data_IF_809590320758
#
_entry.id   IF_809590320758
#
_cell.length_a   1.000
_cell.length_b   1.000
_cell.length_c   1.000
_cell.angle_alpha   90.00
_cell.angle_beta   90.00
_cell.angle_gamma   90.00
#
_symmetry.space_group_name_H-M   'P 1'
#
loop_
_entity.id
_entity.type
_entity.pdbx_description
1 polymer ?
#
# COMPACT_ATOMS: atom_id res chain seq x y z
N UNK A 1 30.75 -23.27 -38.90
CA UNK A 1 29.65 -22.81 -38.21
C UNK A 1 29.97 -21.77 -37.20
N UNK A 2 29.56 -20.73 -37.34
CA UNK A 2 29.06 -19.45 -37.00
C UNK A 2 28.24 -19.64 -36.18
N UNK A 3 28.33 -19.54 -34.62
CA UNK A 3 27.62 -19.33 -33.73
C UNK A 3 27.37 -17.82 -33.69
N UNK A 4 26.55 -17.41 -34.36
CA UNK A 4 26.33 -15.61 -33.49
C UNK A 4 25.63 -15.46 -32.45
N UNK A 5 26.54 -15.33 -31.37
CA UNK A 5 26.51 -15.25 -29.93
C UNK A 5 24.96 -13.66 -30.17
N UNK A 6 23.84 -14.35 -30.26
CA UNK A 6 23.18 -12.77 -30.07
C UNK A 6 23.40 -12.10 -28.49
N UNK A 7 23.91 -11.02 -28.75
CA UNK A 7 24.07 -10.49 -27.63
C UNK A 7 22.05 -9.81 -27.21
N UNK A 8 22.08 -10.53 -25.95
CA UNK A 8 20.99 -10.24 -25.22
C UNK A 8 21.26 -8.70 -24.71
N UNK A 9 20.61 -7.84 -24.95
CA UNK A 9 20.54 -6.83 -24.56
C UNK A 9 20.03 -6.84 -23.19
N UNK A 10 21.13 -6.27 -22.06
CA UNK A 10 21.17 -6.53 -20.64
C UNK A 10 19.66 -5.46 -20.45
N UNK A 11 18.29 -5.55 -20.51
CA UNK A 11 17.54 -5.29 -19.97
C UNK A 11 17.25 -4.99 -18.39
N UNK A 12 17.44 -3.91 -18.12
CA UNK A 12 16.53 -3.62 -16.43
C UNK A 12 15.47 -3.57 -16.46
N UNK A 13 15.14 -3.80 -15.24
CA UNK A 13 13.45 -3.53 -14.78
C UNK A 13 13.22 -1.74 -14.01
N UNK A 14 12.44 -1.12 -14.92
CA UNK A 14 12.27 0.31 -14.09
C UNK A 14 10.67 0.15 -13.65
N UNK A 15 10.38 0.77 -12.48
CA UNK A 15 9.03 1.19 -12.24
C UNK A 15 9.08 2.95 -12.19
N UNK A 16 7.91 3.30 -13.19
CA UNK A 16 7.70 4.39 -13.56
C UNK A 16 6.21 4.97 -12.49
N UNK A 17 6.47 5.90 -11.45
CA UNK A 17 5.33 6.33 -11.02
C UNK A 17 4.59 6.69 -11.74
N UNK A 18 3.47 6.55 -11.55
CA UNK A 18 2.20 6.77 -12.50
C UNK A 18 1.49 8.03 -11.69
N UNK A 19 0.92 7.53 -10.49
CA UNK A 19 -0.16 8.24 -9.50
C UNK A 19 0.65 7.86 -8.22
N UNK A 20 0.53 8.98 -7.19
CA UNK A 20 0.30 8.46 -5.51
C UNK A 20 -0.03 9.45 -5.01
N UNK A 21 -0.85 9.34 -3.95
CA UNK A 21 -1.91 9.72 -2.83
C UNK A 21 -1.38 9.58 -1.17
N UNK A 22 -1.69 10.59 -0.77
CA UNK A 22 -1.01 10.63 0.93
C UNK A 22 -2.29 10.68 1.34
N UNK A 23 -2.56 9.81 2.94
CA UNK A 23 -3.86 10.11 3.52
C UNK A 23 -3.42 10.05 4.95
N UNK A 24 -3.20 11.05 6.07
CA UNK A 24 -3.25 10.75 7.47
C UNK A 24 -4.10 11.02 8.41
N UNK A 25 -5.01 10.50 9.47
CA UNK A 25 -5.66 10.59 10.46
C UNK A 25 -5.29 10.54 11.93
N UNK A 26 -5.50 11.18 12.95
CA UNK A 26 -5.21 11.08 14.09
C UNK A 26 -6.53 9.77 14.59
N UNK A 27 -5.80 8.85 15.31
CA UNK A 27 -6.62 7.58 15.86
C UNK A 27 -7.91 7.99 16.66
N UNK A 28 -8.41 8.75 17.16
CA UNK A 28 -9.76 9.21 17.39
C UNK A 28 -11.02 9.46 16.14
N UNK A 29 -9.98 9.30 15.24
CA UNK A 29 -10.50 9.66 13.75
C UNK A 29 -11.00 8.67 12.81
N UNK A 30 -9.87 7.39 13.09
CA UNK A 30 -10.44 6.35 12.37
C UNK A 30 -11.52 5.50 11.85
N UNK A 31 -12.31 5.18 13.04
CA UNK A 31 -13.42 4.35 13.07
C UNK A 31 -14.53 5.34 12.39
N UNK A 32 -14.12 6.13 12.53
CA UNK A 32 -14.99 7.06 11.56
C UNK A 32 -14.94 7.18 10.06
N UNK A 33 -13.61 7.17 9.63
CA UNK A 33 -12.94 6.66 8.17
C UNK A 33 -13.36 5.71 8.11
N UNK A 34 -13.53 4.11 9.15
CA UNK A 34 -13.92 2.81 8.07
C UNK A 34 -15.18 2.64 8.51
N UNK A 35 -16.25 3.65 8.82
CA UNK A 35 -17.35 3.51 8.84
C UNK A 35 -17.70 4.51 7.14
N UNK A 36 -17.22 4.93 6.54
CA UNK A 36 -17.19 6.43 5.36
C UNK A 36 -18.16 4.82 4.10
N UNK A 37 -18.24 5.42 3.42
CA UNK A 37 -19.17 4.66 1.81
C UNK A 37 -17.69 4.99 0.83
N UNK A 38 -16.97 3.87 0.69
CA UNK A 38 -15.69 3.67 -0.40
C UNK A 38 -15.52 3.47 -1.98
N UNK A 39 -16.12 4.51 -2.51
CA UNK A 39 -16.50 4.24 -4.11
C UNK A 39 -15.61 5.75 -4.71
N UNK A 40 -15.19 4.55 -6.03
CA UNK A 40 -14.42 5.89 -6.63
C UNK A 40 -14.48 5.33 -8.06
N UNK A 41 -15.07 5.84 -9.10
CA UNK A 41 -15.58 5.21 -10.41
C UNK A 41 -16.30 4.05 -10.45
N UNK A 42 -15.69 3.06 -10.97
CA UNK A 42 -16.53 1.97 -10.91
C UNK A 42 -16.25 0.85 -9.80
N UNK A 43 -14.85 1.54 -9.32
CA UNK A 43 -14.43 1.00 -7.74
C UNK A 43 -14.94 1.13 -6.41
N UNK A 44 -15.85 0.20 -6.19
CA UNK A 44 -16.58 0.97 -4.51
C UNK A 44 -16.30 -0.53 -3.82
N UNK A 45 -16.03 -0.16 -2.66
CA UNK A 45 -16.18 -1.39 -1.49
C UNK A 45 -17.69 -1.36 -0.87
N UNK A 46 -17.78 -3.08 -0.19
CA UNK A 46 -18.95 -3.31 0.26
C UNK A 46 -19.55 -2.48 1.36
N UNK A 47 -20.55 -2.05 1.44
CA UNK A 47 -21.02 -1.21 3.47
C UNK A 47 -20.11 -1.33 3.97
N UNK A 48 -19.73 -1.37 5.15
CA UNK A 48 -19.14 -1.98 6.34
C UNK A 48 -18.08 -3.15 6.36
N UNK A 49 -16.93 -2.98 5.19
CA UNK A 49 -16.36 -3.72 4.24
C UNK A 49 -14.78 -3.39 5.60
N UNK A 50 -14.46 -2.29 5.58
CA UNK A 50 -13.66 -2.19 7.00
C UNK A 50 -13.58 -1.99 8.47
N UNK A 51 -15.29 -2.80 8.28
CA UNK A 51 -15.52 -2.55 10.37
C UNK A 51 -14.70 -3.39 11.31
N UNK A 52 -13.86 -3.78 10.74
CA UNK A 52 -12.98 -4.70 11.21
C UNK A 52 -11.44 -4.80 10.97
N UNK A 53 -11.24 -4.13 10.28
CA UNK A 53 -9.80 -3.64 9.67
C UNK A 53 -8.99 -2.97 10.91
N UNK A 54 -7.94 -3.19 10.97
CA UNK A 54 -6.67 -2.63 12.22
C UNK A 54 -7.02 -1.22 11.28
N UNK A 55 -6.14 0.18 12.13
CA UNK A 55 -5.53 1.35 11.82
C UNK A 55 -5.20 1.19 10.55
N UNK A 56 -4.47 0.92 10.48
CA UNK A 56 -3.44 1.09 9.04
C UNK A 56 -3.50 0.28 7.97
N UNK A 57 -4.85 -0.42 8.04
CA UNK A 57 -5.51 -1.08 6.63
C UNK A 57 -6.46 -0.35 6.06
N UNK A 58 -6.97 0.19 7.53
CA UNK A 58 -7.92 1.44 7.45
C UNK A 58 -7.60 2.86 6.46
N UNK A 59 -6.45 3.15 6.80
CA UNK A 59 -5.72 4.21 6.30
C UNK A 59 -4.67 3.68 4.86
N UNK A 60 -4.31 2.71 4.76
CA UNK A 60 -4.01 2.15 3.56
C UNK A 60 -4.66 2.42 2.41
N UNK A 61 -6.25 1.37 2.94
CA UNK A 61 -7.11 1.41 1.67
C UNK A 61 -7.67 2.72 1.40
N UNK A 62 -7.63 3.86 2.54
CA UNK A 62 -8.29 5.62 1.88
C UNK A 62 -7.07 5.52 1.04
N UNK A 63 -5.73 5.55 1.18
CA UNK A 63 -4.40 5.61 0.48
C UNK A 63 -4.65 5.27 -1.19
N UNK A 64 -4.67 4.17 -1.04
CA UNK A 64 -5.45 3.23 -2.45
C UNK A 64 -6.90 3.76 -3.51
N UNK A 65 -7.91 4.29 -2.71
CA UNK A 65 -9.13 5.11 -3.49
C UNK A 65 -8.48 6.48 -3.57
N UNK A 66 -7.36 6.83 -3.09
CA UNK A 66 -7.24 8.48 -3.54
C UNK A 66 -6.22 8.25 -4.42
N UNK A 67 -5.53 7.16 -4.25
CA UNK A 67 -4.22 6.68 -5.88
C UNK A 67 -5.70 6.56 -6.96
N UNK A 68 -6.74 5.60 -6.62
CA UNK A 68 -7.23 5.60 -7.78
C UNK A 68 -7.77 6.80 -8.53
N UNK A 69 -8.02 7.54 -7.68
CA UNK A 69 -8.76 9.13 -7.42
C UNK A 69 -8.08 9.78 -8.45
N UNK A 70 -6.76 9.86 -8.22
CA UNK A 70 -5.78 10.42 -9.06
C UNK A 70 -5.51 9.88 -10.58
N UNK A 71 -5.67 8.50 -10.75
CA UNK A 71 -5.46 8.32 -11.96
C UNK A 71 -6.12 8.36 -12.84
N UNK A 72 -5.89 8.64 -14.34
CA UNK A 72 -6.34 9.51 -14.91
C UNK A 72 -7.42 8.02 -16.14
N UNK A 73 -7.26 7.10 -15.70
CA UNK A 73 -7.54 6.08 -16.34
C UNK A 73 -8.50 5.27 -15.70
N UNK A 74 -9.66 5.52 -15.34
CA UNK A 74 -10.80 5.53 -14.36
C UNK A 74 -11.41 4.20 -14.56
N UNK A 75 -11.19 3.85 -16.26
CA UNK A 75 -11.62 2.80 -16.76
C UNK A 75 -10.72 1.26 -16.75
N UNK A 76 -9.86 1.40 -16.34
CA UNK A 76 -8.56 0.36 -16.27
C UNK A 76 -8.99 -1.24 -15.89
N UNK A 77 -8.50 -1.98 -16.46
CA UNK A 77 -8.72 -3.34 -15.61
C UNK A 77 -7.35 -3.57 -14.74
N UNK A 78 -7.71 -3.70 -13.03
CA UNK A 78 -7.15 -4.00 -12.40
C UNK A 78 -6.38 -5.43 -11.99
N UNK A 79 -7.29 -6.57 -12.58
CA UNK A 79 -7.58 -7.81 -11.89
C UNK A 79 -6.27 -8.17 -11.95
N UNK A 80 -5.75 -8.48 -12.60
CA UNK A 80 -4.04 -8.47 -12.48
C UNK A 80 -2.82 -7.42 -12.24
N UNK A 81 -3.18 -6.53 -11.46
CA UNK A 81 -2.59 -5.46 -10.82
C UNK A 81 -1.63 -6.52 -9.29
N UNK A 82 -0.66 -6.51 -8.96
CA UNK A 82 0.09 -6.72 -7.80
C UNK A 82 -0.29 -5.61 -6.86
N UNK A 83 -0.12 -6.39 -5.33
CA UNK A 83 -0.36 -5.52 -3.92
C UNK A 83 1.24 -5.09 -3.22
N UNK A 84 1.87 -4.56 -3.06
CA UNK A 84 2.39 -4.73 -1.83
C UNK A 84 2.06 -4.03 -0.75
N UNK A 85 2.12 -4.41 0.60
CA UNK A 85 1.73 -3.27 1.67
C UNK A 85 3.34 -3.51 2.50
N UNK A 86 3.54 -2.34 2.59
CA UNK A 86 5.06 -1.84 3.65
C UNK A 86 4.58 -1.00 4.86
N UNK A 87 4.44 -2.25 5.72
CA UNK A 87 4.24 -0.98 7.24
C UNK A 87 5.47 -1.46 8.30
N UNK A 88 4.83 -0.13 8.54
CA UNK A 88 5.65 0.01 9.91
C UNK A 88 5.12 0.09 11.00
N UNK A 89 5.50 -0.95 11.95
CA UNK A 89 4.68 -1.40 12.60
C UNK A 89 3.49 -2.05 12.47
N UNK A 90 3.37 -2.21 11.60
CA UNK A 90 2.19 -3.53 11.18
C UNK A 90 1.73 -4.44 12.32
N UNK A 91 0.70 -4.33 12.52
CA UNK A 91 -0.52 -4.98 13.55
C UNK A 91 0.07 -4.88 14.90
N UNK A 92 1.09 -4.85 15.18
CA UNK A 92 1.88 -4.49 16.67
C UNK A 92 1.07 -3.50 17.08
N UNK A 93 0.54 -2.66 17.17
CA UNK A 93 -0.93 -1.92 18.55
C UNK A 93 -2.16 -2.84 18.51
N UNK A 94 -2.40 -3.19 17.28
CA UNK A 94 -3.60 -4.14 17.43
C UNK A 94 -2.99 -5.59 18.59
N UNK A 95 -2.02 -6.31 18.48
CA UNK A 95 -1.16 -7.19 18.72
C UNK A 95 -1.16 -6.52 20.69
N UNK A 96 -0.85 -5.62 20.54
CA UNK A 96 -0.29 -5.45 22.02
C UNK A 96 -1.66 -4.60 22.91
N UNK A 97 -2.60 -4.28 22.28
CA UNK A 97 -4.36 -3.85 22.56
C UNK A 97 -4.69 -5.19 23.56
N UNK A 98 -4.37 -6.28 22.38
CA UNK A 98 -4.77 -7.49 22.40
C UNK A 98 -4.41 -8.73 24.12
N UNK A 99 -2.84 -8.16 23.70
CA UNK A 99 -2.56 -8.86 25.07
C UNK A 99 -3.02 -7.99 26.08
N UNK A 100 -2.71 -6.78 26.12
CA UNK A 100 -3.18 -5.81 27.47
C UNK A 100 -5.11 -6.39 27.65
N UNK A 101 -5.88 -6.68 26.51
CA UNK A 101 -6.68 -7.00 27.08
C UNK A 101 -6.94 -8.64 27.55
N UNK A 102 -6.04 -9.19 26.79
CA UNK A 102 -6.28 -10.70 27.35
C UNK A 102 -5.50 -10.59 29.28
N UNK A 103 -4.69 -10.08 29.34
CA UNK A 103 -4.06 -10.24 30.55
C UNK A 103 -5.61 -9.55 31.62
N UNK A 104 -6.01 -8.76 31.58
CA UNK A 104 -6.53 -8.13 32.20
C UNK A 104 -8.57 -8.80 32.45
N UNK A 105 -8.70 -9.11 31.19
CA UNK A 105 -10.17 -9.42 31.11
C UNK A 105 -10.33 -10.99 30.87
N UNK A 106 -9.36 -11.75 30.52
CA UNK A 106 -8.89 -13.65 29.93
C UNK A 106 -9.39 -13.27 28.45
N UNK A 107 -9.44 -14.39 27.90
CA UNK A 107 -9.32 -14.67 26.76
C UNK A 107 -11.12 -14.58 26.04
N UNK A 108 -12.10 -14.08 26.78
CA UNK A 108 -12.66 -12.87 26.12
C UNK A 108 -12.93 -11.87 25.49
N UNK A 109 -11.79 -11.54 26.05
CA UNK A 109 -11.30 -10.43 25.42
C UNK A 109 -10.53 -10.35 23.64
N UNK A 110 -10.40 -11.40 23.56
CA UNK A 110 -9.50 -12.23 22.69
C UNK A 110 -10.40 -12.33 21.02
N UNK A 111 -10.44 -11.25 19.94
CA UNK A 111 -11.61 -11.02 19.30
C UNK A 111 -11.14 -12.00 18.00
N UNK A 112 -11.79 -12.91 17.65
CA UNK A 112 -11.80 -13.50 16.34
C UNK A 112 -10.79 -13.16 15.53
N UNK A 113 -10.62 -11.81 15.30
CA UNK A 113 -10.15 -11.24 13.87
C UNK A 113 -8.89 -10.45 14.32
N UNK A 114 -8.26 -11.09 15.22
CA UNK A 114 -6.92 -10.28 15.75
C UNK A 114 -6.23 -10.86 14.45
N UNK A 115 -5.99 -12.17 14.14
CA UNK A 115 -4.96 -12.82 13.47
C UNK A 115 -5.12 -11.68 12.23
N UNK A 116 -5.75 -11.87 11.34
CA UNK A 116 -5.58 -10.95 9.97
C UNK A 116 -5.35 -9.42 10.81
N UNK A 117 -5.44 -8.97 11.97
CA UNK A 117 -5.41 -7.72 11.82
C UNK A 117 -3.88 -7.60 12.35
N UNK A 118 -3.23 -8.39 12.96
CA UNK A 118 -1.73 -8.49 13.19
C UNK A 118 -0.67 -8.85 12.12
N UNK A 119 -1.82 -9.36 10.89
CA UNK A 119 -0.71 -10.42 9.63
C UNK A 119 0.18 -8.71 9.01
N UNK A 120 1.17 -8.46 8.36
CA UNK A 120 1.90 -7.29 7.82
C UNK A 120 1.05 -7.84 6.51
N UNK A 121 0.62 -8.80 6.00
CA UNK A 121 -0.23 -8.86 4.91
C UNK A 121 -1.65 -8.00 4.93
N UNK A 122 -2.17 -7.53 6.16
CA UNK A 122 -3.52 -7.54 6.17
C UNK A 122 -3.93 -6.50 5.21
N UNK A 123 -2.77 -4.67 4.93
CA UNK A 123 -3.56 -4.38 4.00
C UNK A 123 -3.60 -4.50 2.55
N UNK A 124 -2.40 -5.47 1.73
CA UNK A 124 -2.19 -6.53 0.59
C UNK A 124 -3.71 -6.53 0.82
N UNK A 125 -4.13 -8.18 1.64
CA UNK A 125 -4.95 -8.80 1.31
C UNK A 125 -5.84 -7.85 1.57
N UNK A 126 -6.64 -7.22 2.28
CA UNK A 126 -7.95 -5.84 2.41
C UNK A 126 -8.10 -5.41 0.88
N UNK A 127 -6.84 -5.02 0.33
CA UNK A 127 -6.99 -4.02 -0.90
C UNK A 127 -7.19 -5.49 -2.20
N UNK A 128 -6.77 -6.50 -2.35
CA UNK A 128 -6.34 -7.52 -3.53
C UNK A 128 -8.11 -8.22 -3.19
N UNK A 129 -9.13 -8.31 -2.01
CA UNK A 129 -10.59 -8.55 -2.21
C UNK A 129 -11.17 -7.25 -2.20
N UNK A 130 -11.15 -6.23 -1.80
CA UNK A 130 -11.88 -5.10 -1.81
C UNK A 130 -12.24 -4.74 -3.45
N UNK A 131 -11.06 -4.75 -3.95
CA UNK A 131 -10.95 -4.20 -5.19
C UNK A 131 -10.82 -5.42 -6.39
N UNK A 132 -10.39 -6.61 -5.79
CA UNK A 132 -10.83 -7.68 -7.02
C UNK A 132 -9.03 -7.76 -7.99
N UNK A 133 -8.12 -7.44 -6.73
CA UNK A 133 -6.75 -7.78 -7.70
C UNK A 133 -6.50 -8.76 -7.76
N UNK A 134 -5.97 -9.57 -8.29
CA UNK A 134 -5.22 -11.73 -8.10
C UNK A 134 -4.07 -11.23 -8.50
N UNK A 135 -3.49 -10.58 -9.12
CA UNK A 135 -1.79 -10.61 -8.77
C UNK A 135 -1.22 -10.72 -8.33
N UNK A 136 0.23 -11.03 -7.74
CA UNK A 136 0.99 -10.89 -6.90
C UNK A 136 0.85 -10.03 -5.83
N UNK A 137 0.12 -10.51 -4.30
CA UNK A 137 0.12 -9.92 -3.12
C UNK A 137 1.16 -10.29 -1.88
N UNK A 138 1.83 -9.66 -1.22
CA UNK A 138 3.08 -9.05 -0.69
C UNK A 138 2.59 -8.35 0.86
N UNK A 139 2.96 -8.81 2.18
CA UNK A 139 3.45 -7.98 3.18
C UNK A 139 4.45 -7.68 3.39
N UNK A 140 5.12 -6.91 3.33
CA UNK A 140 6.58 -6.46 3.95
C UNK A 140 6.54 -5.28 5.21
N UNK A 141 8.01 -5.66 6.01
CA UNK A 141 8.32 -4.51 7.23
C UNK A 141 8.44 -4.99 7.97
N UNK A 142 7.63 -4.34 9.08
CA UNK A 142 7.44 -4.40 10.43
C UNK A 142 8.36 -3.69 11.38
N UNK A 143 9.69 -2.68 10.35
CA UNK A 143 10.56 -1.37 10.78
C UNK A 143 10.38 -0.35 10.45
N UNK A 144 11.19 0.70 10.53
CA UNK A 144 11.45 1.70 9.99
C UNK A 144 11.50 1.91 8.43
N UNK A 145 12.29 0.51 7.64
CA UNK A 145 12.89 0.39 6.61
C UNK A 145 11.61 -0.19 5.63
N UNK A 146 10.49 -0.43 5.85
CA UNK A 146 9.68 -1.26 4.90
C UNK A 146 8.95 -0.30 4.51
N UNK A 147 8.81 0.79 3.79
CA UNK A 147 8.79 1.34 2.43
C UNK A 147 10.24 1.13 1.41
N UNK A 148 11.05 1.26 2.07
CA UNK A 148 12.31 1.06 1.07
C UNK A 148 11.87 -0.76 0.65
N UNK A 149 11.78 -1.42 1.27
CA UNK A 149 11.64 -2.92 1.26
C UNK A 149 10.94 -3.49 0.54
N UNK A 150 9.78 -2.45 0.50
CA UNK A 150 8.66 -2.31 -0.38
C UNK A 150 8.91 -1.82 -2.00
N UNK A 151 9.98 -1.07 -1.94
CA UNK A 151 9.96 -0.51 -3.44
C UNK A 151 10.73 -1.72 -3.71
N UNK A 152 12.14 -2.29 -3.16
CA UNK A 152 12.96 -3.19 -3.80
C UNK A 152 12.12 -4.40 -3.84
N UNK A 153 10.99 -4.79 -3.36
CA UNK A 153 10.05 -6.03 -4.06
C UNK A 153 9.10 -5.89 -5.12
N UNK A 154 8.87 -4.25 -5.29
CA UNK A 154 8.37 -3.65 -6.04
C UNK A 154 9.64 -3.89 -7.66
N UNK A 155 10.78 -3.62 -7.68
CA UNK A 155 11.74 -3.40 -8.24
C UNK A 155 12.17 -4.74 -9.06
N UNK A 156 11.85 -5.91 -8.03
CA UNK A 156 12.55 -7.22 -8.55
C UNK A 156 11.03 -7.99 -9.09
N UNK A 157 9.88 -7.58 -8.59
CA UNK A 157 8.85 -8.20 -9.61
C UNK A 157 8.20 -7.09 -11.20
N UNK A 158 8.90 -6.17 -10.89
CA UNK A 158 8.76 -5.63 -12.17
C UNK A 158 8.83 -6.25 -13.87
N UNK A 159 10.22 -6.84 -13.72
CA UNK A 159 10.79 -7.70 -14.72
C UNK A 159 9.76 -8.68 -15.23
N UNK A 160 9.07 -9.37 -14.44
CA UNK A 160 8.07 -10.26 -14.26
C UNK A 160 6.80 -9.51 -14.76
N UNK A 161 6.37 -9.03 -14.22
CA UNK A 161 5.30 -8.39 -14.51
C UNK A 161 5.41 -7.28 -15.93
N UNK A 162 6.48 -6.92 -16.30
CA UNK A 162 6.22 -6.50 -17.88
C UNK A 162 6.38 -7.29 -18.56
N UNK A 163 6.69 -8.68 -18.32
CA UNK A 163 6.71 -9.57 -19.25
C UNK A 163 5.58 -10.51 -19.49
N UNK A 164 4.92 -10.53 -18.25
CA UNK A 164 3.59 -11.66 -18.42
C UNK A 164 2.26 -10.81 -18.29
N UNK A 165 2.18 -9.80 -17.91
CA UNK A 165 1.16 -8.56 -17.76
C UNK A 165 1.31 -7.32 -17.82
N UNK A 166 2.14 -7.27 -18.94
CA UNK A 166 2.46 -5.34 -19.31
C UNK A 166 1.56 -4.14 -18.78
N UNK A 167 -0.19 -4.78 -18.95
CA UNK A 167 -0.70 -3.43 -18.21
C UNK A 167 -0.96 -3.60 -16.87
N UNK A 168 -0.78 -4.34 -16.10
CA UNK A 168 -0.69 -4.85 -14.71
C UNK A 168 -0.06 -3.99 -14.18
N UNK A 169 -0.23 -3.46 -12.77
CA UNK A 169 0.74 -2.39 -12.03
C UNK A 169 0.80 -2.64 -10.61
N UNK A 170 1.53 -1.79 -10.16
CA UNK A 170 2.24 -2.31 -8.37
C UNK A 170 1.62 -1.48 -7.70
N UNK A 171 0.58 -1.69 -7.17
CA UNK A 171 0.03 -0.97 -5.73
C UNK A 171 0.90 -1.10 -4.46
N UNK A 172 2.09 -0.03 -4.15
CA UNK A 172 2.78 -0.11 -2.71
C UNK A 172 2.19 0.83 -2.30
N UNK A 173 1.40 0.49 -0.70
CA UNK A 173 1.20 0.96 -0.07
C UNK A 173 2.06 1.07 1.25
N UNK A 174 2.71 2.03 1.74
CA UNK A 174 3.22 2.34 3.02
C UNK A 174 2.64 2.99 3.95
N UNK A 175 2.43 2.28 5.00
CA UNK A 175 1.92 2.55 6.13
C UNK A 175 2.72 2.70 7.35
N UNK A 176 2.19 3.81 8.29
CA UNK A 176 2.72 3.74 9.56
C UNK A 176 2.19 4.51 10.70
N UNK A 177 2.65 4.89 11.66
CA UNK A 177 2.19 5.39 13.16
C UNK A 177 3.67 6.64 13.48
N UNK A 178 3.55 7.76 13.09
CA UNK A 178 3.94 8.99 13.99
C UNK A 178 4.45 8.62 15.03
N UNK A 179 5.87 8.95 15.35
CA UNK A 179 6.27 8.79 16.76
C UNK A 179 5.56 9.92 17.74
N UNK A 180 5.14 9.48 19.20
CA UNK A 180 4.85 10.84 20.02
C UNK A 180 5.80 11.51 20.81
N UNK A 181 5.50 12.64 21.18
CA UNK A 181 3.96 13.46 20.48
C UNK A 181 4.64 13.99 19.14
N UNK A 182 3.42 14.35 18.40
CA UNK A 182 3.55 14.75 17.01
C UNK A 182 3.10 15.67 16.87
N UNK A 183 3.19 16.29 15.59
CA UNK A 183 2.47 17.70 15.25
C UNK A 183 1.46 17.38 14.54
N UNK A 184 0.44 17.72 14.50
CA UNK A 184 -0.62 17.86 13.78
C UNK A 184 -0.61 18.74 12.47
N UNK A 185 -1.47 18.69 11.94
CA UNK A 185 -1.59 19.20 10.15
C UNK A 185 -1.76 20.81 10.66
N UNK A 186 -1.82 21.82 11.60
CA UNK A 186 -1.91 22.88 12.21
C UNK A 186 -0.70 23.32 12.53
N UNK A 187 0.47 22.33 13.14
CA UNK A 187 1.43 22.27 13.48
C UNK A 187 1.54 22.31 15.34
N UNK A 188 -0.04 21.69 15.43
CA UNK A 188 0.12 21.97 17.58
C UNK A 188 0.77 20.34 17.59
N UNK A 189 1.21 20.66 18.79
CA UNK A 189 1.17 19.22 19.89
C UNK A 189 0.45 18.59 20.18
N UNK A 190 0.11 17.08 19.51
CA UNK A 190 -0.71 16.42 20.08
C UNK A 190 -0.14 15.09 20.54
N UNK A 191 -1.33 14.78 21.63
CA UNK A 191 -0.55 13.12 22.22
C UNK A 191 -1.77 12.34 21.68
N UNK A 192 -2.65 12.17 20.47
CA UNK A 192 -3.59 12.00 19.82
C UNK A 192 -2.56 11.22 18.19
N UNK A 193 -2.12 9.72 18.51
CA UNK A 193 -1.18 9.22 17.89
C UNK A 193 -1.50 9.73 16.25
N UNK A 194 -0.48 10.06 15.15
CA UNK A 194 -1.13 9.91 13.85
C UNK A 194 -1.14 8.75 12.89
N UNK A 195 -1.80 8.20 12.53
CA UNK A 195 -1.80 7.27 11.35
C UNK A 195 -1.17 7.63 9.65
N UNK A 196 -0.19 7.25 9.42
CA UNK A 196 0.07 7.42 8.04
C UNK A 196 -0.34 6.65 6.80
N UNK A 197 -0.65 6.74 5.61
CA UNK A 197 -0.88 6.19 4.46
C UNK A 197 -0.07 6.80 2.96
N UNK A 198 0.64 6.25 2.56
CA UNK A 198 1.22 6.38 1.05
C UNK A 198 0.70 5.62 0.37
N UNK A 199 -0.02 5.42 -0.96
CA UNK A 199 -0.13 4.95 -1.99
C UNK A 199 0.76 5.48 -2.84
N UNK A 200 1.71 3.91 -3.72
CA UNK A 200 2.16 4.62 -5.34
C UNK A 200 1.72 3.57 -5.79
N UNK A 201 1.18 4.22 -7.12
CA UNK A 201 0.66 3.17 -7.93
C UNK A 201 2.00 3.39 -9.31
N UNK A 202 2.69 2.32 -9.33
CA UNK A 202 3.80 1.97 -10.31
C UNK A 202 3.62 1.44 -11.43
N UNK A 203 4.15 1.25 -12.47
CA UNK A 203 4.31 0.65 -14.31
C UNK A 203 5.45 0.39 -14.30
N UNK A 204 5.42 -1.66 -14.31
CA UNK A 204 6.60 -1.98 -14.28
C UNK A 204 7.11 -1.75 -16.35
N UNK A 205 8.12 -1.25 -16.35
CA UNK A 205 8.61 -1.24 -17.63
C UNK A 205 10.15 -1.84 -17.89
N UNK A 206 10.30 -2.36 -19.37
CA UNK A 206 11.51 -2.97 -19.84
C UNK A 206 12.30 -1.88 -20.31
N UNK A 207 14.18 -1.23 -20.16
CA UNK A 207 14.26 -0.35 -20.77
C UNK A 207 16.06 -1.14 -20.62
N UNK A 208 16.88 -0.64 -21.76
CA UNK A 208 17.86 -0.95 -22.02
C UNK A 208 18.76 -0.30 -21.29
N UNK A 209 19.65 -1.16 -20.55
CA UNK A 209 20.56 -0.69 -19.11
C UNK A 209 21.08 0.75 -19.76
N UNK A 210 21.53 1.32 -21.07
CA UNK A 210 22.26 1.75 -21.49
C UNK A 210 20.85 3.88 -21.40
N UNK A 211 19.57 3.33 -21.13
CA UNK A 211 18.86 4.27 -21.24
C UNK A 211 18.10 4.84 -19.71
N UNK A 212 19.20 4.25 -18.85
CA UNK A 212 18.78 4.05 -17.48
C UNK A 212 19.36 5.54 -16.86
N UNK A 213 19.17 6.63 -17.22
CA UNK A 213 19.54 7.98 -16.24
C UNK A 213 18.92 7.87 -15.24
N UNK A 214 19.42 7.88 -13.73
CA UNK A 214 19.09 8.00 -12.46
C UNK A 214 18.09 9.40 -12.43
N UNK A 215 17.27 9.30 -12.74
CA UNK A 215 16.37 10.32 -13.30
C UNK A 215 14.76 9.79 -12.60
N UNK A 216 14.48 10.24 -11.47
CA UNK A 216 12.67 9.98 -11.13
C UNK A 216 12.44 11.23 -12.36
N UNK A 217 11.83 10.48 -12.95
CA UNK A 217 10.88 11.38 -13.55
C UNK A 217 9.57 11.47 -13.06
N UNK A 218 9.29 12.58 -12.42
CA UNK A 218 7.61 12.63 -11.68
C UNK A 218 6.99 13.41 -12.76
N UNK A 219 5.95 12.55 -13.57
CA UNK A 219 4.96 12.86 -14.59
C UNK A 219 4.02 13.56 -13.88
N UNK A 220 4.05 14.78 -13.88
CA UNK A 220 2.71 15.66 -13.05
C UNK A 220 1.79 15.64 -12.55
N UNK A 221 2.27 15.10 -10.81
CA UNK A 221 1.48 15.04 -10.02
C UNK A 221 0.50 16.06 -9.49
N UNK A 222 -0.83 15.63 -10.18
CA UNK A 222 -1.90 16.51 -9.52
C UNK A 222 -1.86 16.81 -7.73
N UNK A 223 -1.31 17.91 -7.22
CA UNK A 223 -1.41 17.96 -5.43
C UNK A 223 -3.06 17.91 -5.03
N UNK A 224 -3.54 17.09 -4.70
CA UNK A 224 -5.02 17.75 -3.93
C UNK A 224 -4.84 18.22 -2.66
N UNK A 225 -4.86 19.01 -2.41
CA UNK A 225 -5.06 20.10 -0.75
C UNK A 225 -6.44 20.10 -0.12
#
# INVERSE_FOLDING_TARGET
MNHSLSSSADLSALCLIESYATVSAHFSEIDALAREKHSHGCHSLPPRFLRHADEQTVIGMHSIIQAMAADTQDSRDIRNDAVIAATCLGGQPSAARTMIGLRDKGPVAVRPHIVPQCSLHSVASTASVGFGMHGPNFGVGGGPHAPAEGFLLALTLAPMLAKTSPSSRIWLVCTGWDQQPCLDAAGILTNDPICRGMTFVLKPEMAPFDTIHPHIQVSSVKNFS
#
